data_IF_043373122673
#
_entry.id   IF_043373122673
#
_cell.length_a   1.000
_cell.length_b   1.000
_cell.length_c   1.000
_cell.angle_alpha   90.00
_cell.angle_beta   90.00
_cell.angle_gamma   90.00
#
_symmetry.space_group_name_H-M   'P 1'
#
loop_
_entity.id
_entity.type
_entity.pdbx_description
1 polymer ?
#
# COMPACT_ATOMS: atom_id res chain seq x y z
N UNK A 1 -3.83 -12.12 17.51
CA UNK A 1 -2.66 -11.31 16.93
C UNK A 1 -2.86 -11.63 15.07
N UNK A 2 -1.93 -11.04 14.93
CA UNK A 2 -1.42 -11.58 13.16
C UNK A 2 -0.32 -10.99 12.96
N UNK A 3 0.25 -11.80 11.72
CA UNK A 3 1.59 -11.85 11.68
C UNK A 3 1.91 -12.12 10.22
N UNK A 4 3.07 -11.79 9.63
CA UNK A 4 3.78 -12.10 8.40
C UNK A 4 4.34 -12.95 8.88
N UNK A 5 4.30 -14.52 8.08
CA UNK A 5 5.33 -15.85 8.14
C UNK A 5 6.19 -15.08 7.01
N UNK A 6 7.93 -14.99 7.85
CA UNK A 6 9.04 -14.46 7.85
C UNK A 6 10.02 -15.83 7.70
N UNK A 7 9.74 -16.81 8.06
CA UNK A 7 10.86 -18.28 7.97
C UNK A 7 9.57 -18.88 7.66
N UNK A 8 10.64 -19.99 7.22
CA UNK A 8 10.20 -21.88 7.01
C UNK A 8 10.89 -22.82 6.81
N UNK A 9 11.05 -23.60 7.48
CA UNK A 9 11.66 -24.83 6.93
C UNK A 9 11.19 -26.30 6.96
N UNK A 10 11.31 -26.74 6.47
CA UNK A 10 10.59 -27.74 5.56
C UNK A 10 10.49 -28.71 6.97
N UNK A 11 11.03 -29.10 7.97
CA UNK A 11 11.60 -29.92 8.89
C UNK A 11 11.23 -29.45 10.52
N UNK A 12 10.44 -28.16 10.27
CA UNK A 12 10.35 -27.90 11.70
C UNK A 12 8.90 -27.81 12.27
N UNK A 13 8.38 -27.94 13.24
CA UNK A 13 6.83 -27.94 13.52
C UNK A 13 6.69 -26.57 13.94
N UNK A 14 7.13 -25.32 14.01
CA UNK A 14 7.01 -24.01 13.77
C UNK A 14 7.40 -23.23 12.91
N UNK A 15 7.12 -21.96 12.34
CA UNK A 15 7.43 -21.37 11.22
C UNK A 15 7.66 -20.17 12.24
N UNK A 16 8.50 -19.00 11.28
CA UNK A 16 8.98 -17.83 12.05
C UNK A 16 7.66 -16.53 11.99
N UNK A 17 7.20 -16.48 12.70
CA UNK A 17 6.14 -15.66 12.37
C UNK A 17 6.59 -13.84 13.01
N UNK A 18 6.63 -12.46 12.28
CA UNK A 18 6.49 -11.50 12.67
C UNK A 18 5.66 -10.84 12.85
N UNK A 19 5.36 -10.47 14.42
CA UNK A 19 4.27 -10.20 15.03
C UNK A 19 3.83 -8.66 14.32
N UNK A 20 4.94 -8.10 13.87
CA UNK A 20 4.98 -6.42 13.32
C UNK A 20 4.39 -5.48 14.46
N UNK A 21 4.68 -6.26 15.88
CA UNK A 21 4.60 -5.16 16.91
C UNK A 21 5.91 -5.31 17.95
N UNK A 22 6.60 -4.13 17.87
CA UNK A 22 7.90 -3.60 18.62
C UNK A 22 7.86 -4.56 20.01
N UNK A 23 6.47 -4.49 20.22
CA UNK A 23 6.61 -5.42 21.39
C UNK A 23 7.09 -6.55 21.60
N UNK A 24 6.29 -7.25 20.40
CA UNK A 24 6.71 -8.62 20.51
C UNK A 24 7.91 -9.28 19.28
N UNK A 25 7.74 -8.69 18.59
CA UNK A 25 9.28 -8.93 17.51
C UNK A 25 8.67 -9.97 16.58
N UNK A 26 10.02 -10.98 16.50
CA UNK A 26 9.65 -11.97 15.91
C UNK A 26 9.59 -13.36 16.89
N UNK A 27 8.04 -14.23 16.47
CA UNK A 27 8.02 -15.57 17.13
C UNK A 27 7.97 -16.92 16.73
N UNK A 28 8.32 -17.72 17.26
CA UNK A 28 8.03 -19.39 16.95
C UNK A 28 6.53 -19.34 16.91
N UNK A 29 5.97 -19.65 15.58
CA UNK A 29 4.52 -20.19 15.51
C UNK A 29 4.30 -21.63 15.20
N UNK A 30 3.52 -22.23 16.11
CA UNK A 30 3.39 -24.00 16.17
C UNK A 30 2.09 -23.60 14.92
N UNK A 31 1.64 -24.87 13.93
CA UNK A 31 0.54 -24.54 13.32
C UNK A 31 -0.05 -25.55 13.03
N UNK A 32 0.67 -26.96 13.64
CA UNK A 32 -0.33 -28.22 13.06
C UNK A 32 -0.75 -28.67 11.78
N UNK A 33 -0.25 -27.75 10.91
CA UNK A 33 -0.73 -27.68 9.17
C UNK A 33 -0.24 -28.65 9.01
N UNK A 34 -0.04 -29.29 7.89
CA UNK A 34 0.58 -30.50 7.13
C UNK A 34 1.93 -29.64 6.65
N UNK A 35 3.40 -30.27 6.27
CA UNK A 35 4.35 -30.01 5.61
C UNK A 35 3.99 -29.04 4.26
N UNK A 36 4.46 -27.88 4.00
CA UNK A 36 4.56 -27.23 2.97
C UNK A 36 2.85 -26.28 2.53
N UNK A 37 1.85 -26.25 3.42
CA UNK A 37 0.98 -25.54 3.59
C UNK A 37 1.13 -24.59 3.70
N UNK A 38 2.27 -23.76 4.68
CA UNK A 38 2.63 -22.77 4.82
C UNK A 38 3.80 -22.20 4.46
N UNK A 39 3.80 -21.00 3.42
CA UNK A 39 4.70 -20.26 2.93
C UNK A 39 5.47 -18.60 3.53
N UNK A 40 6.67 -18.28 3.37
CA UNK A 40 6.91 -17.16 3.43
C UNK A 40 5.89 -16.35 2.88
N UNK A 41 5.98 -15.31 3.62
CA UNK A 41 4.76 -14.26 2.67
C UNK A 41 3.42 -14.15 3.11
N UNK A 42 2.77 -15.59 3.60
CA UNK A 42 1.55 -16.01 4.22
C UNK A 42 1.39 -15.01 5.44
N UNK A 43 0.41 -14.14 5.88
CA UNK A 43 -0.06 -13.94 7.31
C UNK A 43 -1.37 -14.40 7.08
N UNK A 44 -0.74 -14.34 9.11
CA UNK A 44 -1.74 -15.54 9.77
C UNK A 44 -2.50 -15.30 10.91
N UNK A 45 -3.52 -15.71 11.18
CA UNK A 45 -4.06 -15.06 12.80
C UNK A 45 -3.67 -16.36 13.69
N UNK A 46 -3.13 -15.82 14.63
CA UNK A 46 -2.45 -16.25 15.67
C UNK A 46 -2.79 -15.75 17.15
N UNK A 47 -2.85 -16.75 18.37
CA UNK A 47 -2.69 -16.71 19.69
C UNK A 47 -1.52 -16.71 20.02
N UNK A 48 -1.59 -15.76 20.85
CA UNK A 48 -0.03 -15.32 22.14
C UNK A 48 -0.09 -16.38 22.77
N UNK A 49 0.25 -17.38 23.49
CA UNK A 49 0.83 -18.50 24.75
C UNK A 49 2.15 -18.19 24.99
N UNK A 50 2.09 -18.67 26.24
CA UNK A 50 3.22 -18.34 27.14
C UNK A 50 3.89 -20.24 27.45
N UNK A 51 5.24 -20.61 27.18
CA UNK A 51 5.27 -21.79 27.47
C UNK A 51 5.55 -22.10 29.41
N UNK A 52 5.50 -23.30 29.20
CA UNK A 52 5.81 -23.39 31.17
C UNK A 52 7.37 -22.52 31.63
N UNK A 53 8.16 -22.87 30.68
CA UNK A 53 9.42 -21.77 30.59
C UNK A 53 9.17 -20.34 30.78
N UNK A 54 8.25 -19.64 30.70
CA UNK A 54 8.03 -18.48 30.60
C UNK A 54 8.16 -17.45 28.85
N UNK A 55 8.48 -18.32 27.94
CA UNK A 55 8.73 -18.35 26.49
C UNK A 55 7.71 -17.73 26.16
N UNK A 56 7.28 -16.55 25.34
CA UNK A 56 6.26 -16.12 24.52
C UNK A 56 6.07 -16.78 23.16
N UNK A 57 5.30 -17.59 22.49
CA UNK A 57 4.81 -17.94 21.19
C UNK A 57 3.81 -17.91 20.52
N UNK A 58 3.95 -18.12 19.40
CA UNK A 58 2.34 -17.78 18.52
C UNK A 58 1.99 -19.38 18.53
N UNK A 59 0.06 -19.43 18.34
CA UNK A 59 -0.43 -20.58 18.00
C UNK A 59 -1.06 -20.28 16.91
N UNK A 60 -0.84 -20.63 15.52
CA UNK A 60 -1.91 -21.13 14.71
C UNK A 60 -3.21 -20.93 14.65
N UNK A 61 -4.31 -19.67 14.25
CA UNK A 61 -5.87 -19.94 14.38
C UNK A 61 -6.12 -19.80 13.02
N UNK A 62 -5.68 -19.11 11.66
CA UNK A 62 -6.05 -19.31 10.73
C UNK A 62 -5.12 -18.46 9.72
N UNK A 63 -4.89 -19.29 8.62
CA UNK A 63 -4.46 -18.39 7.23
C UNK A 63 -5.24 -17.59 6.57
N UNK A 64 -4.90 -16.62 6.50
CA UNK A 64 -5.75 -15.43 5.63
C UNK A 64 -5.57 -15.33 4.47
N UNK A 65 -6.58 -15.81 3.44
CA UNK A 65 -6.41 -15.43 2.67
C UNK A 65 -6.36 -14.17 1.62
N UNK A 66 -5.46 -14.17 0.58
CA UNK A 66 -5.12 -12.60 0.57
C UNK A 66 -5.00 -12.36 -0.83
N UNK A 67 -4.94 -11.06 -1.75
CA UNK A 67 -5.34 -10.80 -3.51
C UNK A 67 -3.72 -11.47 -3.80
N UNK A 68 -3.68 -11.99 -5.06
CA UNK A 68 -2.69 -12.53 -5.84
C UNK A 68 -1.86 -10.86 -5.79
N UNK A 69 -1.03 -10.05 -5.04
CA UNK A 69 -0.01 -9.74 -4.89
C UNK A 69 1.47 -10.24 -5.29
N UNK A 70 2.32 -9.64 -6.02
CA UNK A 70 3.90 -10.22 -6.05
C UNK A 70 4.20 -10.53 -4.86
N UNK A 71 3.85 -9.64 -4.14
CA UNK A 71 4.55 -9.92 -1.95
C UNK A 71 2.97 -9.19 -1.65
N UNK A 72 3.38 -10.01 -0.24
CA UNK A 72 2.31 -9.42 0.79
C UNK A 72 2.73 -7.98 0.92
N UNK A 73 1.00 -7.38 1.10
CA UNK A 73 1.12 -5.98 1.29
C UNK A 73 1.67 -5.55 2.59
N UNK A 74 2.41 -6.63 3.12
CA UNK A 74 2.90 -5.96 5.08
C UNK A 74 4.13 -6.76 4.92
N UNK A 75 4.87 -7.35 3.50
CA UNK A 75 6.17 -6.91 3.12
C UNK A 75 7.18 -5.77 2.87
N UNK A 76 7.50 -4.78 3.85
CA UNK A 76 7.59 -3.67 3.11
C UNK A 76 8.99 -3.49 2.63
N UNK A 77 9.96 -4.82 2.87
CA UNK A 77 11.43 -4.74 2.29
C UNK A 77 11.04 -4.24 0.50
N UNK A 78 10.37 -5.68 -0.03
CA UNK A 78 10.32 -5.80 -1.12
C UNK A 78 9.05 -4.90 -1.94
N UNK A 79 8.70 -4.15 -1.04
CA UNK A 79 7.87 -3.05 -1.99
C UNK A 79 8.46 -1.60 -2.09
N UNK A 80 9.67 -1.61 -1.11
CA UNK A 80 10.79 -0.69 -1.52
C UNK A 80 11.36 -0.59 -2.73
N UNK A 81 12.00 -2.46 -2.55
CA UNK A 81 12.74 -2.57 -3.50
C UNK A 81 11.75 -2.57 -4.86
N UNK A 82 10.55 -2.83 -4.82
CA UNK A 82 9.96 -3.14 -6.49
C UNK A 82 9.53 -1.44 -6.94
N UNK A 83 9.22 -0.44 -5.25
CA UNK A 83 8.87 0.77 -5.85
C UNK A 83 9.82 1.26 -6.76
N UNK A 84 10.94 1.55 -5.85
CA UNK A 84 12.45 1.76 -6.96
C UNK A 84 12.35 1.46 -8.60
N UNK A 85 11.96 0.17 -8.72
CA UNK A 85 12.45 -0.46 -9.84
C UNK A 85 10.79 0.22 -10.37
N UNK A 86 10.26 0.26 -10.03
CA UNK A 86 8.60 1.46 -10.35
C UNK A 86 8.71 2.59 -10.77
N UNK A 87 9.95 3.41 -9.90
CA UNK A 87 10.14 4.63 -9.99
C UNK A 87 10.88 4.97 -11.23
N UNK A 88 11.90 4.24 -11.32
CA UNK A 88 12.70 3.92 -12.51
C UNK A 88 12.52 3.97 -13.79
N UNK A 89 11.22 2.68 -13.68
CA UNK A 89 10.71 2.77 -15.02
C UNK A 89 9.48 3.56 -15.44
N UNK A 90 9.22 4.62 -13.86
CA UNK A 90 7.94 5.93 -14.77
C UNK A 90 8.96 7.09 -15.06
N UNK A 91 10.51 6.92 -14.50
CA UNK A 91 10.74 8.36 -15.15
C UNK A 91 11.77 7.63 -16.23
N UNK A 92 12.16 6.42 -16.80
CA UNK A 92 12.39 5.88 -18.28
C UNK A 92 11.40 6.15 -19.33
N UNK A 93 10.53 5.41 -19.01
CA UNK A 93 9.49 4.82 -19.93
C UNK A 93 8.19 5.68 -20.03
N UNK A 94 7.85 6.37 -19.07
CA UNK A 94 6.41 7.24 -19.23
C UNK A 94 6.64 8.42 -18.95
N UNK A 95 7.35 9.15 -17.97
CA UNK A 95 7.66 10.79 -18.31
C UNK A 95 7.76 11.32 -19.90
N UNK A 96 8.35 10.71 -20.67
CA UNK A 96 9.11 10.80 -22.40
C UNK A 96 7.74 11.09 -22.76
N UNK A 97 6.48 9.94 -22.47
CA UNK A 97 5.42 9.97 -23.08
C UNK A 97 4.24 11.05 -22.38
N UNK A 98 4.83 11.90 -20.99
CA UNK A 98 3.61 12.49 -20.83
C UNK A 98 3.92 14.01 -21.39
N UNK A 99 5.08 13.77 -22.16
CA UNK A 99 5.99 15.54 -22.28
C UNK A 99 6.04 16.53 -21.10
N UNK A 100 6.79 15.87 -19.59
CA UNK A 100 6.99 16.46 -18.41
C UNK A 100 8.70 16.17 -18.04
N UNK A 101 9.12 17.24 -17.35
CA UNK A 101 10.35 16.69 -16.93
C UNK A 101 10.79 16.27 -15.91
N UNK A 102 10.33 14.88 -15.18
CA UNK A 102 9.77 14.70 -13.78
C UNK A 102 11.02 13.91 -13.93
N UNK A 103 12.12 13.84 -12.58
CA UNK A 103 13.43 13.14 -12.56
C UNK A 103 13.17 12.92 -10.55
N UNK A 104 13.69 11.63 -10.51
CA UNK A 104 14.33 11.48 -8.84
C UNK A 104 14.77 12.95 -8.30
N UNK A 105 13.92 12.90 -7.21
CA UNK A 105 14.45 14.09 -5.72
C UNK A 105 15.97 13.87 -5.66
N UNK A 106 16.77 14.94 -6.49
CA UNK A 106 18.00 14.54 -6.18
C UNK A 106 18.24 14.38 -3.94
N UNK A 107 17.51 14.91 -3.22
CA UNK A 107 17.27 14.74 -1.76
C UNK A 107 17.39 13.22 -1.54
N UNK A 108 16.73 12.38 -2.16
CA UNK A 108 16.80 10.76 -2.26
C UNK A 108 17.67 10.31 -1.80
N UNK A 109 19.20 10.72 -2.60
CA UNK A 109 20.83 10.55 -2.26
C UNK A 109 21.48 10.33 -0.52
N UNK A 110 20.58 11.59 -0.22
CA UNK A 110 20.98 12.02 1.12
C UNK A 110 20.14 11.34 2.04
N UNK A 111 18.84 11.40 1.70
CA UNK A 111 17.59 11.40 2.67
C UNK A 111 16.59 9.94 1.94
N UNK A 112 16.75 8.72 2.12
CA UNK A 112 15.83 7.84 2.26
C UNK A 112 14.25 8.26 2.20
N UNK A 113 13.97 9.51 3.19
CA UNK A 113 12.20 9.79 3.42
C UNK A 113 12.29 10.83 2.95
N UNK A 114 12.92 11.49 1.96
CA UNK A 114 12.84 12.26 1.13
C UNK A 114 11.56 12.23 -0.11
N UNK A 115 10.70 13.13 -0.48
CA UNK A 115 9.74 12.64 -1.46
C UNK A 115 10.36 12.43 -2.73
N UNK A 116 9.78 11.60 -3.59
CA UNK A 116 10.35 10.83 -4.32
C UNK A 116 10.95 11.03 -5.83
N UNK A 117 10.20 12.29 -5.97
CA UNK A 117 10.32 13.29 -7.65
C UNK A 117 10.16 14.39 -7.73
N UNK A 118 10.31 14.86 -8.12
CA UNK A 118 10.46 16.33 -8.70
C UNK A 118 10.24 16.65 -9.79
N UNK A 119 9.16 17.78 -10.55
CA UNK A 119 8.84 17.80 -11.64
C UNK A 119 9.11 19.36 -12.08
N UNK A 120 10.22 19.11 -12.82
CA UNK A 120 10.87 20.45 -13.57
C UNK A 120 10.30 21.05 -14.32
N UNK A 121 8.92 20.61 -14.87
CA UNK A 121 8.27 21.26 -15.66
C UNK A 121 7.73 22.59 -14.77
N UNK A 122 7.25 21.88 -14.04
CA UNK A 122 5.95 22.57 -12.91
C UNK A 122 7.06 23.40 -11.66
N UNK A 123 7.93 23.01 -11.75
CA UNK A 123 8.43 23.18 -10.79
C UNK A 123 8.35 23.47 -8.75
N UNK A 124 8.04 21.70 -9.15
CA UNK A 124 7.04 21.42 -7.90
C UNK A 124 7.55 19.89 -7.35
N UNK A 125 8.40 19.75 -5.75
CA UNK A 125 8.43 18.81 -5.60
C UNK A 125 6.91 17.66 -6.16
N UNK A 126 7.22 16.05 -6.40
CA UNK A 126 6.47 15.31 -6.21
C UNK A 126 6.38 13.71 -5.79
N UNK A 127 5.05 13.34 -6.07
CA UNK A 127 5.06 11.84 -5.32
C UNK A 127 4.73 10.83 -6.36
N UNK A 128 5.22 9.57 -6.28
CA UNK A 128 4.52 8.41 -7.32
C UNK A 128 3.54 7.55 -6.30
N UNK A 129 2.70 7.64 -6.77
CA UNK A 129 1.68 6.39 -6.53
C UNK A 129 1.49 5.37 -7.48
N UNK A 130 2.27 4.34 -7.10
CA UNK A 130 1.89 3.15 -8.39
C UNK A 130 0.85 2.15 -7.61
N UNK A 131 -0.33 2.00 -8.35
CA UNK A 131 -1.10 0.88 -7.93
C UNK A 131 -1.85 0.12 -8.96
N UNK A 132 -1.11 -1.01 -9.33
CA UNK A 132 -1.66 -2.34 -10.08
C UNK A 132 -2.87 -3.27 -9.68
N UNK A 133 -3.48 -2.74 -8.71
CA UNK A 133 -4.48 -4.10 -7.77
C UNK A 133 -5.32 -2.85 -7.60
N UNK A 134 -6.85 -3.08 -8.22
CA UNK A 134 -7.91 -2.46 -7.57
C UNK A 134 -8.08 -2.71 -5.93
N UNK A 135 -9.01 -1.36 -5.40
CA UNK A 135 -9.29 -1.93 -4.32
C UNK A 135 -10.69 -2.03 -4.48
N UNK A 136 -11.23 -3.81 -4.59
CA UNK A 136 -12.05 -4.44 -5.02
C UNK A 136 -13.13 -3.59 -4.32
N UNK A 137 -13.13 -4.13 -2.71
CA UNK A 137 -14.32 -3.89 -1.73
C UNK A 137 -14.38 -2.00 -1.70
N UNK A 138 -14.08 -1.20 -2.27
CA UNK A 138 -14.16 0.39 -1.96
C UNK A 138 -15.69 0.42 -2.28
N UNK A 139 -16.60 -0.79 -3.14
CA UNK A 139 -17.86 -0.13 -2.99
C UNK A 139 -19.03 0.01 -1.87
N UNK A 140 -18.64 -0.60 -0.33
CA UNK A 140 -19.11 -0.05 0.66
C UNK A 140 -18.60 1.58 0.70
N UNK A 141 -17.95 2.74 0.34
CA UNK A 141 -17.61 3.64 0.73
C UNK A 141 -18.39 4.80 0.09
N UNK A 142 -18.55 6.05 -0.09
CA UNK A 142 -18.84 7.18 -0.71
C UNK A 142 -18.01 7.83 -0.69
N UNK A 143 -17.61 8.43 -2.17
CA UNK A 143 -16.94 9.35 -2.43
C UNK A 143 -17.62 10.83 -2.84
N UNK A 144 -17.67 12.08 -2.52
CA UNK A 144 -18.52 13.16 -2.59
C UNK A 144 -19.92 13.05 -3.19
N UNK A 145 -20.17 12.21 -1.51
CA UNK A 145 -21.56 11.18 -1.37
C UNK A 145 -22.03 10.06 -3.25
N UNK A 146 -21.59 9.99 -3.77
CA UNK A 146 -21.18 8.93 -4.52
C UNK A 146 -20.74 7.54 -4.49
N UNK A 147 -21.77 6.56 -4.35
CA UNK A 147 -20.67 5.26 -4.25
C UNK A 147 -19.87 4.98 -5.07
N UNK A 148 -18.52 4.85 -4.24
CA UNK A 148 -16.98 4.33 -4.75
C UNK A 148 -17.08 3.21 -6.03
N UNK A 149 -16.27 3.87 -7.24
CA UNK A 149 -16.09 2.45 -7.75
C UNK A 149 -15.29 2.15 -8.00
N UNK A 150 -14.63 0.32 -7.76
CA UNK A 150 -13.25 -0.11 -7.74
C UNK A 150 -12.28 0.16 -9.07
N UNK A 151 -13.16 0.12 -10.10
CA UNK A 151 -12.50 0.51 -11.68
C UNK A 151 -11.70 1.78 -11.89
N UNK A 152 -12.25 2.81 -10.76
CA UNK A 152 -11.65 4.03 -10.95
C UNK A 152 -11.23 4.37 -9.34
N UNK A 153 -11.42 3.81 -8.31
CA UNK A 153 -10.46 3.92 -7.14
C UNK A 153 -10.00 3.59 -6.62
N UNK A 154 -8.52 4.99 -6.34
CA UNK A 154 -7.41 4.74 -5.86
C UNK A 154 -7.36 5.34 -3.90
N UNK A 155 -5.96 4.88 -3.87
CA UNK A 155 -6.25 4.85 -2.25
C UNK A 155 -4.41 6.16 -2.01
N UNK A 156 -4.88 7.01 -1.29
CA UNK A 156 -3.62 7.47 -0.69
C UNK A 156 -3.23 7.79 0.73
N UNK A 157 -2.59 6.80 1.01
CA UNK A 157 -1.87 6.79 2.29
C UNK A 157 -2.10 7.82 3.85
N UNK A 158 -2.89 7.71 4.93
CA UNK A 158 -3.23 9.09 5.71
C UNK A 158 -1.65 9.61 5.96
N UNK A 159 -0.78 8.88 6.71
CA UNK A 159 0.48 9.07 7.08
C UNK A 159 1.18 10.00 5.77
N UNK A 160 1.18 9.17 5.12
CA UNK A 160 1.67 9.92 3.39
C UNK A 160 1.50 11.28 3.24
N UNK A 161 0.15 11.44 3.09
CA UNK A 161 -0.87 12.27 3.10
C UNK A 161 -0.25 13.68 4.11
N UNK A 162 -0.71 13.10 5.26
CA UNK A 162 0.26 13.94 6.36
C UNK A 162 1.76 14.35 6.58
N UNK A 163 2.39 13.37 6.01
CA UNK A 163 4.07 14.50 5.64
C UNK A 163 3.74 15.23 4.82
N UNK A 164 3.15 14.75 3.82
CA UNK A 164 3.80 16.00 2.52
C UNK A 164 2.70 17.13 2.68
N UNK A 165 1.84 17.03 3.87
CA UNK A 165 1.07 18.45 3.78
C UNK A 165 1.75 19.12 5.09
N UNK A 166 2.77 19.05 5.72
CA UNK A 166 3.10 19.25 6.77
C UNK A 166 4.85 19.93 5.89
N UNK A 167 5.64 19.03 4.83
CA UNK A 167 6.63 18.68 4.35
C UNK A 167 6.73 19.81 2.98
N UNK A 168 5.54 19.43 2.28
CA UNK A 168 5.62 19.62 0.76
C UNK A 168 4.17 19.64 0.19
N UNK A 169 3.61 21.34 0.80
CA UNK A 169 2.35 21.38 0.86
C UNK A 169 1.80 22.14 -0.54
N UNK A 170 2.49 22.15 -1.45
CA UNK A 170 2.41 22.11 -2.95
C UNK A 170 2.83 21.21 -3.95
N UNK A 171 2.95 20.08 -3.83
CA UNK A 171 3.39 18.92 -4.13
C UNK A 171 2.45 18.26 -5.21
N UNK A 172 2.66 17.90 -6.23
CA UNK A 172 1.90 16.93 -6.87
C UNK A 172 1.62 15.39 -6.32
N UNK A 173 1.10 14.64 -6.61
CA UNK A 173 0.90 13.31 -6.28
C UNK A 173 0.37 12.64 -7.58
N UNK A 174 1.29 11.94 -8.50
CA UNK A 174 1.08 11.34 -9.20
C UNK A 174 0.55 9.82 -9.34
N UNK A 175 -0.41 9.40 -10.22
CA UNK A 175 -1.20 8.22 -9.49
C UNK A 175 -0.83 7.59 -10.80
N UNK A 176 0.37 6.42 -11.03
CA UNK A 176 0.23 5.29 -11.98
C UNK A 176 -0.42 4.42 -11.90
N UNK A 177 -1.54 4.10 -12.76
CA UNK A 177 -2.40 3.14 -12.34
C UNK A 177 -2.37 2.01 -13.61
N UNK A 178 -2.00 1.14 -13.18
CA UNK A 178 -2.42 -0.38 -13.54
C UNK A 178 -2.92 -1.48 -13.89
N UNK A 179 -4.70 -1.45 -13.73
CA UNK A 179 -4.84 -2.78 -13.21
C UNK A 179 -4.87 -4.40 -13.72
N UNK A 180 -3.84 -4.66 -13.49
CA UNK A 180 -3.19 -6.06 -14.09
C UNK A 180 -3.99 -7.17 -13.14
N UNK A 181 -4.74 -7.27 -12.04
CA UNK A 181 -5.35 -8.14 -11.54
C UNK A 181 -7.23 -7.18 -11.59
N UNK A 182 -7.70 -8.31 -12.61
CA UNK A 182 -9.21 -7.60 -12.71
C UNK A 182 -10.00 -8.43 -11.94
N UNK A 183 -9.81 -9.60 -11.61
CA UNK A 183 -11.32 -9.95 -10.50
C UNK A 183 -10.67 -10.57 -9.11
N UNK A 184 -12.03 -10.03 -8.01
CA UNK A 184 -11.62 -10.66 -6.83
C UNK A 184 -12.60 -10.61 -6.01
N UNK A 185 -13.08 -12.11 -5.75
CA UNK A 185 -14.54 -12.27 -4.93
C UNK A 185 -15.68 -11.98 -5.47
N UNK A 186 -15.51 -12.07 -7.01
CA UNK A 186 -16.87 -12.03 -7.89
C UNK A 186 -16.98 -10.77 -8.39
N UNK A 187 -16.34 -9.10 -7.98
CA UNK A 187 -15.89 -8.29 -8.39
C UNK A 187 -15.15 -8.12 -9.30
N UNK A 188 -15.54 -8.09 -10.91
CA UNK A 188 -14.80 -7.76 -11.87
C UNK A 188 -14.86 -6.14 -12.07
N UNK A 189 -13.28 -5.78 -12.59
CA UNK A 189 -13.36 -4.50 -13.35
C UNK A 189 -12.66 -4.56 -14.63
N UNK A 190 -12.88 -3.47 -15.16
CA UNK A 190 -12.17 -3.40 -16.85
C UNK A 190 -10.57 -2.75 -16.59
N UNK A 191 -9.83 -3.27 -17.28
CA UNK A 191 -8.59 -2.49 -17.47
C UNK A 191 -8.86 -1.08 -17.68
N UNK A 192 -8.03 -0.59 -16.54
CA UNK A 192 -7.55 0.78 -16.68
C UNK A 192 -5.56 0.90 -16.70
N UNK A 193 -5.28 1.37 -17.32
CA UNK A 193 -3.78 1.89 -17.79
C UNK A 193 -4.18 3.87 -17.80
N UNK A 194 -2.90 3.98 -16.76
CA UNK A 194 -3.03 5.78 -17.43
C UNK A 194 -2.00 5.91 -16.13
N UNK A 195 -1.63 7.14 -16.35
CA UNK A 195 -1.19 8.71 -15.17
C UNK A 195 -2.30 9.51 -14.76
N UNK A 196 -2.78 10.01 -13.58
CA UNK A 196 -3.32 10.78 -12.93
C UNK A 196 -2.53 11.90 -12.13
N UNK A 197 -2.44 13.32 -12.17
CA UNK A 197 -2.27 14.20 -11.85
C UNK A 197 -3.13 14.61 -10.55
N UNK A 198 -2.48 15.33 -9.34
CA UNK A 198 -3.21 15.70 -8.39
C UNK A 198 -2.14 16.74 -7.75
N UNK A 199 -3.04 17.97 -6.86
CA UNK A 199 -2.57 18.92 -6.45
C UNK A 199 -2.52 18.33 -4.65
N UNK A 200 -1.90 18.20 -4.23
CA UNK A 200 -2.00 18.18 -2.88
C UNK A 200 -3.27 18.42 -1.89
N UNK A 201 -3.21 20.06 -2.71
CA UNK A 201 -4.25 20.84 -1.94
C UNK A 201 -5.71 20.67 -2.14
N UNK A 202 -5.69 19.70 -3.69
CA UNK A 202 -7.42 19.45 -3.99
C UNK A 202 -7.67 17.93 -3.30
N UNK A 203 -6.98 17.45 -3.21
CA UNK A 203 -6.85 16.53 -1.94
C UNK A 203 -7.34 16.44 -0.76
N UNK A 204 -6.46 17.37 -0.23
CA UNK A 204 -6.79 17.96 0.95
C UNK A 204 -8.25 18.64 0.90
N UNK A 205 -8.19 19.60 0.68
CA UNK A 205 -10.09 20.03 0.73
C UNK A 205 -11.17 18.90 0.24
N UNK A 206 -10.69 17.86 -0.19
CA UNK A 206 -11.89 16.80 -0.27
C UNK A 206 -11.93 15.98 0.54
N UNK A 207 -10.55 16.10 1.66
CA UNK A 207 -10.98 15.38 2.79
C UNK A 207 -11.06 15.92 4.41
N UNK A 208 -11.06 17.27 4.10
CA UNK A 208 -11.46 18.76 4.72
C UNK A 208 -13.15 18.37 4.67
N UNK A 209 -13.50 18.47 3.74
CA UNK A 209 -14.92 18.00 3.52
C UNK A 209 -15.94 17.34 4.02
N UNK A 210 -15.03 15.77 4.00
CA UNK A 210 -15.84 14.70 4.54
C UNK A 210 -15.90 14.35 3.44
N UNK A 211 -15.33 14.13 2.28
CA UNK A 211 -15.95 13.84 0.93
C UNK A 211 -15.00 12.99 0.24
N UNK A 212 -13.85 12.64 0.95
CA UNK A 212 -12.82 11.26 0.50
C UNK A 212 -13.12 10.43 1.78
N UNK A 213 -13.33 9.04 1.99
CA UNK A 213 -14.08 8.18 3.11
C UNK A 213 -12.24 7.38 3.21
N UNK A 214 -12.05 7.36 4.64
CA UNK A 214 -10.72 6.96 5.07
C UNK A 214 -11.24 5.32 5.02
N UNK A 215 -10.18 4.56 5.09
CA UNK A 215 -10.38 3.13 4.80
C UNK A 215 -9.62 2.77 6.20
N UNK A 216 -10.05 2.51 7.28
CA UNK A 216 -8.78 1.77 8.00
C UNK A 216 -8.76 0.24 7.87
N UNK A 217 -7.59 -0.27 7.65
CA UNK A 217 -6.93 -1.42 7.60
C UNK A 217 -7.08 -2.35 8.63
N UNK A 218 -8.61 -2.90 8.47
CA UNK A 218 -8.66 -4.16 10.03
C UNK A 218 -7.66 -5.02 10.33
N UNK A 219 -6.44 -5.54 9.47
CA UNK A 219 -5.28 -6.22 9.67
C UNK A 219 -4.24 -5.57 9.99
N UNK A 220 -4.37 -4.10 10.44
CA UNK A 220 -3.34 -3.32 10.40
C UNK A 220 -2.91 -3.29 11.58
N UNK A 221 -4.09 -2.84 12.65
CA UNK A 221 -4.61 -1.58 13.69
C UNK A 221 -2.85 -1.92 14.91
N UNK A 222 -2.45 -2.91 15.04
CA UNK A 222 -1.28 -3.10 15.74
C UNK A 222 0.23 -3.24 15.27
N UNK A 223 0.01 -2.76 13.62
CA UNK A 223 1.27 -2.41 13.17
C UNK A 223 1.63 -1.20 13.20
N UNK A 224 3.17 -1.23 13.65
CA UNK A 224 3.94 0.28 13.81
C UNK A 224 4.73 0.69 12.73
N UNK A 225 4.48 -0.38 11.85
CA UNK A 225 5.82 -0.11 10.39
C UNK A 225 4.79 0.00 9.45
N UNK A 226 3.65 -0.23 9.08
CA UNK A 226 2.67 -0.07 7.67
C UNK A 226 1.65 1.29 7.93
N UNK A 227 1.39 1.56 6.59
CA UNK A 227 -0.41 2.34 6.71
C UNK A 227 -1.20 1.55 7.57
N UNK A 228 -1.51 2.04 8.51
CA UNK A 228 -3.22 1.83 9.17
C UNK A 228 -4.39 2.36 8.46
N UNK A 229 -4.32 3.27 7.65
CA UNK A 229 -5.22 3.73 6.86
C UNK A 229 -5.30 4.34 5.67
N UNK A 230 -5.94 4.65 4.84
CA UNK A 230 -5.91 5.25 3.14
C UNK A 230 -6.72 6.23 3.20
N UNK A 231 -6.92 7.15 2.32
CA UNK A 231 -8.47 7.85 1.99
C UNK A 231 -8.46 6.87 0.44
N UNK A 232 -9.83 7.15 0.30
CA UNK A 232 -9.71 7.02 -1.12
C UNK A 232 -10.50 7.81 -1.83
N UNK A 233 -10.08 8.20 -3.08
CA UNK A 233 -10.55 8.85 -3.94
C UNK A 233 -10.72 8.46 -5.40
N UNK A 234 -11.76 9.06 -6.17
CA UNK A 234 -12.30 8.92 -7.32
C UNK A 234 -11.00 9.44 -8.58
N UNK A 235 -10.53 8.63 -9.33
CA UNK A 235 -9.80 9.27 -10.38
C UNK A 235 -10.93 9.76 -11.37
N UNK A 236 -12.11 9.88 -11.69
CA UNK A 236 -13.16 10.18 -12.30
C UNK A 236 -13.43 12.07 -12.05
N UNK A 237 -12.98 12.67 -10.47
CA UNK A 237 -12.95 13.89 -10.04
C UNK A 237 -12.37 14.69 -10.64
N UNK A 238 -12.48 15.06 -11.56
CA UNK A 238 -12.08 16.26 -12.70
C UNK A 238 -11.49 17.66 -11.94
N UNK A 239 -12.37 17.59 -10.80
CA UNK A 239 -11.56 19.21 -9.56
C UNK A 239 -10.52 18.80 -9.15
N UNK A 240 -9.69 17.17 -9.08
CA UNK A 240 -8.93 16.85 -8.42
C UNK A 240 -8.04 16.47 -9.43
N UNK A 241 -8.05 15.24 -10.68
CA UNK A 241 -7.51 14.92 -10.86
C UNK A 241 -7.10 15.31 -12.51
N UNK A 242 -5.97 15.54 -12.70
CA UNK A 242 -5.79 15.59 -14.82
C UNK A 242 -5.18 14.25 -14.80
N UNK A 243 -5.88 13.38 -16.21
CA UNK A 243 -5.89 12.64 -16.83
C UNK A 243 -4.46 13.00 -17.70
N UNK A 244 -2.93 12.58 -17.89
CA UNK A 244 -1.92 12.41 -18.79
C UNK A 244 -1.71 11.57 -19.38
N UNK A 245 -2.24 10.49 -19.33
CA UNK A 245 -2.29 9.23 -20.43
C UNK A 245 -3.31 8.68 -19.82
#
# INVERSE_FOLDING_TARGET
>A
MRGLIVECEDDKEFVIVDTRSDQHGRLRLYHGEPAGTLAVGMTVDFELKVSGAGNTYAKLTSVIERNQTPFSTEDRARWYEWGEDAEADFVEKIVPQLGLDIRKNPEKERCSWAIDLFDYTNNRPADLKVQNTPFFTVVKYRYCGKRCDPAYSVTLNRKDFENYQANHPDCFIYFWVHWTQREYRGITVPELYGVWQAELSKLGERIQRGEAPLHAYQNRQTDDHNARDSYVFSLLDEDVFERLL
#
